data_IF_798222866390
#
_entry.id   IF_798222866390
#
_cell.length_a   1.000
_cell.length_b   1.000
_cell.length_c   1.000
_cell.angle_alpha   90.00
_cell.angle_beta   90.00
_cell.angle_gamma   90.00
#
_symmetry.space_group_name_H-M   'P 1'
#
loop_
_entity.id
_entity.type
_entity.pdbx_description
1 polymer ?
#
# COMPACT_ATOMS: atom_id res chain seq x y z
N UNK A 1 14.49 0.24 -5.40
CA UNK A 1 13.85 1.11 -6.82
C UNK A 1 14.91 0.93 -7.43
N UNK A 2 14.63 1.02 -9.04
CA UNK A 2 14.94 0.45 -10.46
C UNK A 2 15.44 2.16 -11.32
N UNK A 3 16.26 2.68 -11.44
CA UNK A 3 15.96 3.69 -12.24
C UNK A 3 16.42 3.41 -13.89
N UNK A 4 15.92 4.65 -14.52
CA UNK A 4 15.68 4.46 -16.08
C UNK A 4 17.37 4.07 -16.87
N UNK A 5 18.28 3.73 -16.01
CA UNK A 5 19.27 3.37 -16.61
C UNK A 5 19.48 2.05 -15.89
N UNK A 6 18.85 1.38 -15.35
CA UNK A 6 18.52 -0.02 -15.02
C UNK A 6 19.55 -0.40 -14.01
N UNK A 7 20.20 0.68 -12.84
CA UNK A 7 20.79 0.46 -11.80
C UNK A 7 19.65 0.57 -11.01
N UNK A 8 19.98 -0.26 -9.88
CA UNK A 8 19.01 0.03 -8.58
C UNK A 8 19.36 0.29 -7.19
N UNK A 9 18.70 0.70 -6.79
CA UNK A 9 18.97 1.31 -5.07
C UNK A 9 18.02 0.73 -4.26
N UNK A 10 18.69 -0.03 -2.63
CA UNK A 10 17.79 -0.31 -1.64
C UNK A 10 16.86 1.39 -1.18
N UNK A 11 16.04 1.44 -1.07
CA UNK A 11 14.89 2.45 -0.52
C UNK A 11 14.95 2.52 1.07
N UNK A 12 15.15 1.45 1.34
CA UNK A 12 14.26 1.16 2.39
C UNK A 12 14.74 -0.43 3.22
N UNK A 13 15.02 -0.75 4.51
CA UNK A 13 15.53 -2.22 4.67
C UNK A 13 15.18 -1.90 6.20
N UNK A 14 14.70 -3.28 6.83
CA UNK A 14 14.19 -3.31 8.22
C UNK A 14 15.33 -4.75 8.75
N UNK A 15 16.02 -4.47 10.21
CA UNK A 15 17.05 -5.56 10.51
C UNK A 15 15.90 -6.72 11.23
N UNK A 16 14.17 -6.40 11.52
CA UNK A 16 13.47 -7.49 11.94
C UNK A 16 13.74 -7.57 13.45
N UNK A 17 14.31 -6.82 14.13
CA UNK A 17 14.91 -7.03 15.49
C UNK A 17 14.08 -7.00 16.83
N UNK A 18 12.68 -6.04 16.45
CA UNK A 18 11.45 -5.52 17.23
C UNK A 18 10.69 -5.67 16.22
N UNK A 19 10.07 -6.39 15.69
CA UNK A 19 8.54 -7.01 15.00
C UNK A 19 7.46 -6.72 15.46
N UNK A 20 6.38 -6.94 14.68
CA UNK A 20 5.34 -7.20 15.82
C UNK A 20 4.74 -8.27 15.04
N UNK A 21 4.50 -9.39 15.75
CA UNK A 21 4.08 -10.65 14.98
C UNK A 21 2.40 -10.56 15.70
N UNK A 22 1.89 -9.36 14.47
CA UNK A 22 -0.37 -9.82 15.33
C UNK A 22 -0.42 -9.96 13.19
N UNK A 23 -1.41 -10.25 12.90
CA UNK A 23 -2.62 -10.41 11.83
C UNK A 23 -2.64 -9.03 11.66
N UNK A 24 -2.63 -8.43 10.34
CA UNK A 24 -2.32 -6.72 9.95
C UNK A 24 -3.79 -7.20 8.91
N UNK A 25 -4.46 -6.12 8.90
CA UNK A 25 -5.41 -6.00 7.67
C UNK A 25 -5.01 -4.30 6.89
N UNK A 26 -4.95 -4.07 5.61
CA UNK A 26 -4.37 -2.72 5.38
C UNK A 26 -5.82 -2.73 4.85
N UNK A 27 -6.63 -1.64 4.85
CA UNK A 27 -7.66 -0.73 3.71
C UNK A 27 -7.40 -0.03 2.93
N UNK A 28 -7.64 -0.36 1.45
CA UNK A 28 -6.84 0.63 -0.01
C UNK A 28 -7.83 0.51 -0.09
N UNK A 29 -8.38 1.45 -1.34
CA UNK A 29 -9.13 2.27 -2.42
C UNK A 29 -8.40 2.93 -3.34
N UNK A 30 -8.95 3.35 -4.44
CA UNK A 30 -8.30 4.49 -5.52
C UNK A 30 -7.69 5.67 -5.29
N UNK A 31 -8.37 5.82 -4.10
CA UNK A 31 -7.60 7.14 -3.32
C UNK A 31 -6.31 7.01 -3.08
N UNK A 32 -6.23 5.39 -2.62
CA UNK A 32 -4.82 5.27 -1.80
C UNK A 32 -3.71 5.41 -3.27
N UNK A 33 -2.52 6.60 -2.96
CA UNK A 33 -1.72 6.91 -4.05
C UNK A 33 -0.46 6.97 -3.38
N UNK A 34 1.14 6.37 -3.63
CA UNK A 34 2.01 6.63 -3.49
C UNK A 34 3.08 5.97 -2.23
N UNK A 35 2.71 6.92 -1.29
CA UNK A 35 3.50 6.43 -0.41
C UNK A 35 2.43 5.70 0.49
N UNK A 36 1.50 5.32 0.79
CA UNK A 36 0.75 4.94 0.93
C UNK A 36 0.27 3.57 0.57
N UNK A 37 0.74 3.80 -1.27
CA UNK A 37 0.69 2.20 -1.84
C UNK A 37 1.85 1.78 -0.98
N UNK A 38 3.20 2.15 -1.29
CA UNK A 38 4.35 1.67 -0.84
C UNK A 38 4.71 0.86 0.49
N UNK A 39 3.63 1.91 1.42
CA UNK A 39 3.28 1.18 2.72
C UNK A 39 2.54 0.12 2.70
N UNK A 40 1.38 -0.33 1.96
CA UNK A 40 0.72 -1.04 1.97
C UNK A 40 1.62 -2.63 1.48
N UNK A 41 2.27 -2.14 0.00
CA UNK A 41 3.12 -3.08 -0.44
C UNK A 41 3.69 -3.45 0.18
N UNK A 42 4.72 -3.03 1.19
CA UNK A 42 5.71 -3.55 1.86
C UNK A 42 5.57 -4.31 3.18
N UNK A 43 4.28 -3.29 3.90
CA UNK A 43 3.24 -4.24 5.05
C UNK A 43 2.91 -5.68 4.42
N UNK A 44 2.49 -6.24 3.30
CA UNK A 44 1.99 -7.62 2.52
C UNK A 44 3.48 -7.94 2.24
N UNK A 45 4.10 -7.26 1.77
CA UNK A 45 5.64 -8.21 2.17
C UNK A 45 6.36 -8.46 2.81
N UNK A 46 6.60 -7.92 4.11
CA UNK A 46 7.54 -8.00 5.39
C UNK A 46 6.43 -8.88 6.43
N UNK A 47 5.59 -8.64 6.28
CA UNK A 47 4.31 -8.58 7.86
C UNK A 47 3.16 -9.73 7.11
N UNK A 48 3.26 -10.44 5.81
CA UNK A 48 2.39 -10.79 5.67
C UNK A 48 0.61 -10.50 5.42
N UNK A 49 0.72 -8.95 5.61
CA UNK A 49 -0.60 -8.04 6.01
C UNK A 49 -1.83 -8.59 4.62
N UNK A 50 -2.58 -8.71 5.00
CA UNK A 50 -3.96 -8.95 4.22
C UNK A 50 -4.36 -7.10 3.73
N UNK A 51 -4.20 -7.44 2.26
CA UNK A 51 -4.84 -6.24 1.46
C UNK A 51 -6.47 -6.08 0.99
N UNK A 52 -7.33 -5.27 1.69
CA UNK A 52 -8.82 -5.00 1.44
C UNK A 52 -9.16 -3.91 1.28
N UNK A 53 -10.09 -4.04 0.30
CA UNK A 53 -10.97 -3.18 -0.35
C UNK A 53 -11.02 -2.89 -1.79
N UNK A 54 -10.54 -2.02 -2.74
CA UNK A 54 -10.47 -1.63 -3.90
C UNK A 54 -9.02 -1.06 -4.78
N UNK A 55 -8.99 -1.19 -5.68
CA UNK A 55 -7.53 -1.25 -6.56
C UNK A 55 -6.73 0.06 -6.13
N UNK A 56 -6.02 -0.02 -5.47
CA UNK A 56 -5.23 1.37 -5.57
C UNK A 56 -4.89 1.92 -7.06
N UNK A 57 -4.31 3.05 -6.75
CA UNK A 57 -4.45 4.07 -7.93
C UNK A 57 -2.99 4.45 -8.47
N UNK A 58 -2.02 3.53 -8.66
CA UNK A 58 -0.72 2.57 -9.29
C UNK A 58 0.57 3.76 -9.51
N UNK A 59 0.74 4.76 -8.32
CA UNK A 59 1.77 5.78 -8.30
C UNK A 59 3.11 5.14 -7.74
N UNK A 60 3.46 4.11 -8.44
CA UNK A 60 5.02 3.36 -8.23
C UNK A 60 6.30 4.02 -8.87
N UNK A 61 6.12 5.28 -8.82
CA UNK A 61 7.10 5.73 -8.77
C UNK A 61 8.02 6.70 -7.90
N UNK A 62 8.68 7.24 -7.83
CA UNK A 62 10.30 7.73 -7.73
C UNK A 62 10.03 9.24 -8.34
N UNK A 63 9.59 10.17 -8.19
CA UNK A 63 10.09 11.23 -8.51
C UNK A 63 11.00 12.51 -7.78
N UNK A 64 11.90 12.67 -8.78
CA UNK A 64 12.77 14.35 -8.73
C UNK A 64 12.24 15.39 -8.53
N UNK A 65 12.22 16.37 -8.06
CA UNK A 65 11.99 18.12 -8.43
C UNK A 65 13.57 18.59 -8.52
N UNK A 66 13.70 19.20 -9.85
CA UNK A 66 14.47 19.98 -9.86
C UNK A 66 14.34 21.27 -10.49
N UNK A 67 14.59 22.14 -9.22
CA UNK A 67 14.15 23.93 -9.75
C UNK A 67 15.09 24.78 -10.23
N UNK A 68 14.83 25.55 -11.11
CA UNK A 68 15.48 26.39 -11.69
C UNK A 68 16.09 27.96 -10.86
N UNK A 69 16.84 28.77 -11.98
CA UNK A 69 17.31 29.96 -10.83
C UNK A 69 16.15 31.16 -11.19
N UNK A 70 15.03 30.56 -12.06
CA UNK A 70 13.88 31.76 -12.28
C UNK A 70 12.77 31.72 -11.55
N UNK A 71 12.92 30.71 -10.00
CA UNK A 71 11.46 30.21 -9.78
C UNK A 71 10.98 28.93 -10.02
N UNK A 72 10.75 28.31 -11.18
CA UNK A 72 10.43 27.29 -11.68
C UNK A 72 11.47 25.86 -11.77
N UNK A 73 10.42 25.06 -11.96
CA UNK A 73 10.61 23.79 -11.00
C UNK A 73 10.09 22.40 -12.20
N UNK A 74 10.75 21.53 -12.08
CA UNK A 74 10.58 20.11 -12.85
C UNK A 74 10.68 19.09 -11.81
N UNK A 75 9.55 18.58 -12.39
CA UNK A 75 9.44 17.27 -11.58
C UNK A 75 9.16 16.15 -12.24
N UNK A 76 10.42 15.12 -12.33
CA UNK A 76 10.47 13.49 -13.43
C UNK A 76 10.38 12.69 -12.30
N UNK A 77 9.86 11.96 -13.07
CA UNK A 77 10.03 10.19 -12.75
C UNK A 77 11.60 9.77 -12.64
N UNK A 78 12.42 9.22 -11.88
CA UNK A 78 13.55 8.94 -12.05
C UNK A 78 13.37 7.27 -12.04
N UNK A 79 12.68 6.83 -12.17
CA UNK A 79 12.67 5.57 -11.43
C UNK A 79 11.62 4.48 -11.20
N UNK A 80 11.20 3.70 -10.97
CA UNK A 80 9.87 2.80 -10.67
C UNK A 80 10.75 1.94 -9.18
N UNK A 81 9.35 2.00 -8.36
CA UNK A 81 9.54 1.21 -6.87
C UNK A 81 9.31 0.01 -7.26
N UNK A 82 9.72 -1.04 -6.63
CA UNK A 82 9.96 -2.65 -6.61
C UNK A 82 9.87 -3.00 -4.82
N UNK A 83 9.06 -4.03 -4.76
CA UNK A 83 8.93 -5.04 -3.55
C UNK A 83 9.53 -6.17 -3.82
N UNK A 84 9.12 -7.57 -3.06
CA UNK A 84 9.03 -8.50 -3.46
C UNK A 84 8.50 -9.30 -4.33
N UNK A 85 6.94 -8.54 -3.87
CA UNK A 85 6.00 -8.78 -4.88
C UNK A 85 6.06 -8.17 -6.14
N UNK A 86 6.72 -7.10 -7.03
CA UNK A 86 7.48 -6.78 -7.97
C UNK A 86 6.82 -5.23 -7.53
N UNK A 87 6.22 -4.80 -8.80
CA UNK A 87 5.50 -3.18 -8.75
C UNK A 87 4.32 -3.03 -9.23
N UNK A 88 3.44 -2.42 -7.86
CA UNK A 88 2.42 -1.54 -8.42
C UNK A 88 2.31 -0.45 -10.05
N UNK A 89 3.41 0.17 -10.32
CA UNK A 89 3.21 1.53 -11.04
C UNK A 89 2.18 1.01 -12.51
N UNK A 90 1.88 2.14 -12.87
CA UNK A 90 0.49 2.19 -13.66
C UNK A 90 -0.98 1.27 -13.68
N UNK A 91 -0.78 -0.14 -12.66
CA UNK A 91 -1.92 -0.95 -11.86
C UNK A 91 -2.19 -1.09 -11.00
N UNK A 92 -1.55 -0.06 -10.12
CA UNK A 92 -2.18 -0.27 -8.83
C UNK A 92 -1.75 -1.50 -7.71
N UNK A 93 -2.05 -1.62 -6.79
CA UNK A 93 -2.21 -2.37 -6.02
C UNK A 93 -3.08 -3.37 -5.78
N UNK A 94 -3.68 -4.58 -6.43
CA UNK A 94 -4.62 -5.28 -6.23
C UNK A 94 -4.81 -5.97 -5.02
N UNK A 95 -6.04 -6.08 -4.25
CA UNK A 95 -6.26 -6.17 -3.22
C UNK A 95 -6.43 -7.81 -3.15
N UNK A 96 -6.25 -8.00 -1.98
CA UNK A 96 -6.46 -9.82 -1.63
C UNK A 96 -7.44 -10.57 -1.65
N UNK A 97 -8.71 -9.27 -0.80
CA UNK A 97 -9.93 -9.18 -0.83
C UNK A 97 -10.60 -8.07 -1.65
N UNK A 98 -11.02 -8.29 -2.58
CA UNK A 98 -11.90 -6.90 -3.33
C UNK A 98 -13.42 -6.83 -2.51
N UNK A 99 -13.66 -5.69 -1.78
CA UNK A 99 -14.42 -4.78 -1.47
C UNK A 99 -14.91 -3.78 -1.90
N UNK A 100 -16.02 -2.84 -2.39
CA UNK A 100 -16.24 -1.57 -2.61
C UNK A 100 -17.03 -0.99 -1.13
N UNK A 101 -16.59 0.01 -0.67
CA UNK A 101 -17.58 0.67 0.27
C UNK A 101 -18.96 0.64 0.13
N UNK A 102 -19.61 0.38 0.59
CA UNK A 102 -20.88 1.16 0.35
C UNK A 102 -21.84 2.48 -0.35
N UNK A 103 -22.23 2.47 -1.63
CA UNK A 103 -22.77 3.46 -2.41
C UNK A 103 -22.90 4.57 -1.37
N UNK A 104 -21.44 5.81 -1.61
CA UNK A 104 -21.99 7.45 -1.38
C UNK A 104 -20.55 7.29 0.30
N UNK A 105 -20.72 5.85 0.72
CA UNK A 105 -20.06 6.26 1.75
C UNK A 105 -18.59 6.90 1.67
N UNK A 106 -17.71 7.78 2.78
CA UNK A 106 -16.90 8.11 2.76
C UNK A 106 -16.36 7.43 3.95
N UNK A 107 -14.77 7.04 3.56
CA UNK A 107 -13.82 6.27 4.28
C UNK A 107 -13.88 7.14 5.91
N UNK A 108 -13.70 6.68 7.07
CA UNK A 108 -13.88 7.47 8.09
C UNK A 108 -15.14 8.30 8.93
N UNK A 109 -16.05 8.47 7.65
CA UNK A 109 -17.19 8.97 8.37
C UNK A 109 -18.62 8.50 7.78
N UNK A 110 -18.51 6.41 8.35
CA UNK A 110 -19.59 5.65 8.27
C UNK A 110 -19.12 5.45 9.74
N UNK A 111 -20.42 4.23 10.37
CA UNK A 111 -20.50 3.65 11.57
C UNK A 111 -19.51 2.25 11.40
N UNK A 112 -18.65 1.75 11.77
CA UNK A 112 -17.88 -0.21 11.87
C UNK A 112 -18.69 -0.92 11.04
N UNK A 113 -20.13 -0.77 11.85
CA UNK A 113 -21.24 -1.76 11.37
C UNK A 113 -21.45 -1.89 10.01
N UNK A 114 -21.29 -0.48 9.31
CA UNK A 114 -21.97 -0.25 7.93
C UNK A 114 -20.48 -0.11 7.17
N UNK A 115 -19.39 -0.32 7.56
CA UNK A 115 -17.78 -0.21 6.88
C UNK A 115 -18.04 -1.80 5.84
N UNK A 116 -18.27 -1.82 4.72
CA UNK A 116 -18.15 -3.38 4.13
C UNK A 116 -16.64 -3.44 4.28
N UNK A 117 -15.78 -2.62 4.26
CA UNK A 117 -14.28 -3.21 4.00
C UNK A 117 -14.01 -3.68 5.16
N UNK A 118 -14.24 -2.09 6.37
CA UNK A 118 -13.24 -3.16 7.93
C UNK A 118 -14.37 -4.47 8.25
N UNK A 119 -15.60 -4.80 7.78
CA UNK A 119 -16.19 -6.16 8.13
C UNK A 119 -15.57 -7.10 7.47
N UNK A 120 -15.09 -7.19 6.26
CA UNK A 120 -14.69 -7.94 5.49
C UNK A 120 -13.32 -8.29 6.07
N UNK A 121 -12.10 -7.32 6.42
CA UNK A 121 -11.23 -7.53 7.37
C UNK A 121 -10.99 -8.25 8.64
N UNK A 122 -12.32 -7.44 9.59
CA UNK A 122 -13.06 -8.49 10.32
C UNK A 122 -12.56 -9.95 10.10
N UNK A 123 -13.66 -10.23 9.28
CA UNK A 123 -14.22 -11.58 9.03
C UNK A 123 -12.61 -12.27 8.34
N UNK A 124 -12.09 -11.82 7.57
CA UNK A 124 -10.25 -12.48 7.14
C UNK A 124 -9.41 -12.51 8.14
N UNK A 125 -9.18 -11.89 9.15
CA UNK A 125 -8.66 -11.63 10.21
C UNK A 125 -8.58 -12.54 11.36
N UNK A 126 -10.03 -12.93 11.62
CA UNK A 126 -10.74 -13.86 12.46
C UNK A 126 -10.01 -14.95 12.91
N UNK A 127 -9.42 -15.88 11.81
CA UNK A 127 -9.45 -17.07 11.93
C UNK A 127 -7.85 -17.26 11.74
N UNK A 128 -7.31 -15.80 11.58
CA UNK A 128 -5.25 -15.78 11.74
C UNK A 128 -5.07 -15.33 13.33
N UNK A 129 -6.50 -14.70 13.49
CA UNK A 129 -6.18 -14.50 15.46
C UNK A 129 -6.35 -15.66 15.97
N UNK A 130 -7.17 -16.28 15.93
CA UNK A 130 -7.50 -17.89 16.46
C UNK A 130 -6.78 -18.65 16.65
N UNK A 131 -5.94 -18.57 15.19
CA UNK A 131 -4.38 -19.21 15.15
C UNK A 131 -3.42 -18.83 16.30
N UNK A 132 -3.56 -17.93 16.68
CA UNK A 132 -2.32 -16.92 17.50
C UNK A 132 -2.46 -17.39 18.61
N UNK A 133 -3.74 -17.90 19.32
CA UNK A 133 -4.15 -17.54 20.59
C UNK A 133 -3.88 -19.48 21.05
N UNK A 134 -3.61 -20.55 20.27
CA UNK A 134 -3.40 -21.70 20.74
C UNK A 134 -2.00 -22.08 20.80
#
# INVERSE_FOLDING_TARGET
MEYSDGSRKTLIETDSTNSVELPIAVLVDGGTVSAAELFAAVLRDEAGALIVGSQTFGKGVMQNTYEFSDGSALTLSVGKIYTKSGTWNETGLKPDYSVELAGGAVPGNISDDADSQLQKAIEVLTPKIAAELQ
#
